data_IF_386492630580
#
_entry.id   IF_386492630580
#
_cell.length_a   1.000
_cell.length_b   1.000
_cell.length_c   1.000
_cell.angle_alpha   90.00
_cell.angle_beta   90.00
_cell.angle_gamma   90.00
#
_symmetry.space_group_name_H-M   'P 1'
#
loop_
_entity.id
_entity.type
_entity.pdbx_description
1 polymer ?
#
# COMPACT_ATOMS: atom_id res chain seq x y z
N UNK A 1 -41.47 4.93 13.67
CA UNK A 1 -41.47 3.78 12.70
C UNK A 1 -39.96 4.54 12.04
N UNK A 2 -39.21 4.11 12.62
CA UNK A 2 -37.31 4.96 12.07
C UNK A 2 -36.71 3.51 12.38
N UNK A 3 -36.94 2.12 12.31
CA UNK A 3 -36.18 0.92 12.61
C UNK A 3 -35.57 0.70 11.14
N UNK A 4 -36.02 1.01 10.01
CA UNK A 4 -35.59 0.51 8.87
C UNK A 4 -34.44 0.96 7.83
N UNK A 5 -33.77 2.21 8.33
CA UNK A 5 -32.73 2.68 7.66
C UNK A 5 -31.27 2.45 8.62
N UNK A 6 -31.11 2.08 9.53
CA UNK A 6 -29.89 1.57 10.33
C UNK A 6 -29.42 0.18 9.58
N UNK A 7 -30.05 -0.48 9.24
CA UNK A 7 -30.04 -2.09 9.05
C UNK A 7 -29.04 -1.66 7.29
N UNK A 8 -29.45 -0.97 6.65
CA UNK A 8 -29.35 -0.69 4.97
C UNK A 8 -27.31 -0.21 4.89
N UNK A 9 -27.79 0.67 6.02
CA UNK A 9 -26.21 1.61 5.28
C UNK A 9 -25.12 0.73 6.45
N UNK A 10 -25.80 0.30 7.51
CA UNK A 10 -24.32 -0.33 8.14
C UNK A 10 -24.11 -2.00 6.93
N UNK A 11 -24.57 -2.22 6.33
CA UNK A 11 -24.95 -3.48 4.92
C UNK A 11 -23.89 -2.92 4.08
N UNK A 12 -24.10 -1.90 3.55
CA UNK A 12 -23.28 -0.93 2.67
C UNK A 12 -22.04 -0.24 3.15
N UNK A 13 -21.73 0.03 4.61
CA UNK A 13 -20.44 0.09 4.66
C UNK A 13 -19.63 -0.83 5.07
N UNK A 14 -20.20 -2.34 5.33
CA UNK A 14 -19.38 -3.14 5.17
C UNK A 14 -18.88 -4.00 4.08
N UNK A 15 -19.84 -3.73 3.31
CA UNK A 15 -19.51 -4.24 1.49
C UNK A 15 -18.04 -3.41 1.13
N UNK A 16 -18.05 -2.18 1.61
CA UNK A 16 -17.08 -1.36 1.42
C UNK A 16 -15.85 -1.76 1.71
N UNK A 17 -15.89 -2.46 2.74
CA UNK A 17 -14.49 -3.15 3.59
C UNK A 17 -14.06 -3.69 2.94
N UNK A 18 -14.81 -5.21 2.30
CA UNK A 18 -14.17 -6.21 1.74
C UNK A 18 -13.45 -5.44 0.37
N UNK A 19 -13.35 -4.64 -0.44
CA UNK A 19 -12.14 -4.78 -0.96
C UNK A 19 -11.20 -4.31 -0.37
N UNK A 20 -11.09 -3.69 0.50
CA UNK A 20 -9.54 -3.77 1.43
C UNK A 20 -9.25 -4.97 1.75
N UNK A 21 -9.66 -6.05 2.33
CA UNK A 21 -9.67 -7.36 2.44
C UNK A 21 -9.31 -8.10 1.32
N UNK A 22 -9.72 -8.04 0.06
CA UNK A 22 -9.54 -8.52 -1.32
C UNK A 22 -7.85 -8.21 -1.72
N UNK A 23 -7.71 -6.97 -1.31
CA UNK A 23 -6.65 -6.43 -1.84
C UNK A 23 -5.50 -6.73 -1.06
N UNK A 24 -5.72 -6.49 0.24
CA UNK A 24 -4.77 -7.05 1.25
C UNK A 24 -4.03 -8.21 1.05
N UNK A 25 -5.26 -9.72 0.98
CA UNK A 25 -5.08 -10.84 0.22
C UNK A 25 -4.10 -10.89 -0.83
N UNK A 26 -4.78 -10.40 -1.68
CA UNK A 26 -3.73 -9.92 -2.87
C UNK A 26 -2.72 -9.49 -3.17
N UNK A 27 -2.06 -8.63 -2.31
CA UNK A 27 -1.16 -8.29 -2.16
C UNK A 27 0.01 -9.18 -1.54
N UNK A 28 -0.66 -9.71 -0.76
CA UNK A 28 0.11 -10.96 0.27
C UNK A 28 0.49 -12.23 -0.68
N UNK A 29 -0.85 -12.61 -1.39
CA UNK A 29 -0.47 -13.60 -2.42
C UNK A 29 0.85 -12.88 -3.42
N UNK A 30 0.60 -11.96 -3.71
CA UNK A 30 1.74 -11.21 -4.78
C UNK A 30 3.31 -11.34 -4.34
N UNK A 31 3.27 -11.00 -3.12
CA UNK A 31 4.53 -10.51 -1.56
C UNK A 31 5.19 -12.18 -1.99
N UNK A 32 4.33 -12.68 -1.39
CA UNK A 32 4.47 -14.27 -1.29
C UNK A 32 5.17 -15.15 -2.18
N UNK A 33 4.49 -14.90 -3.67
CA UNK A 33 5.22 -15.07 -5.13
C UNK A 33 6.39 -14.70 -5.19
N UNK A 34 6.59 -13.56 -5.40
CA UNK A 34 7.87 -12.60 -4.84
C UNK A 34 9.15 -12.83 -4.10
N UNK A 35 8.33 -13.37 -2.77
CA UNK A 35 9.64 -14.08 -1.68
C UNK A 35 9.70 -15.38 -2.14
N UNK A 36 9.02 -16.01 -2.75
CA UNK A 36 9.29 -17.66 -3.02
C UNK A 36 10.43 -17.41 -4.81
N UNK A 37 9.86 -16.26 -5.73
CA UNK A 37 11.01 -16.26 -7.12
C UNK A 37 12.36 -15.95 -6.17
N UNK A 38 12.71 -14.51 -5.52
CA UNK A 38 13.77 -13.99 -4.79
C UNK A 38 14.85 -15.48 -4.09
N UNK A 39 14.03 -16.19 -3.75
CA UNK A 39 15.26 -17.16 -3.13
C UNK A 39 15.02 -18.21 -4.53
N UNK A 40 15.15 -18.62 -5.24
CA UNK A 40 15.66 -19.42 -6.07
C UNK A 40 17.23 -19.08 -6.72
N UNK A 41 17.59 -20.13 -6.76
CA UNK A 41 19.15 -20.35 -6.78
C UNK A 41 19.65 -18.97 -7.94
N UNK A 42 18.99 -19.54 -9.45
CA UNK A 42 19.70 -18.20 -9.94
C UNK A 42 19.24 -16.83 -10.16
N UNK A 43 18.18 -16.83 -9.73
CA UNK A 43 17.33 -15.16 -9.17
C UNK A 43 17.97 -14.80 -8.45
N UNK A 44 18.67 -15.34 -6.73
CA UNK A 44 19.67 -14.94 -5.88
C UNK A 44 20.71 -14.92 -6.46
N UNK A 45 21.48 -15.45 -7.52
CA UNK A 45 22.53 -14.70 -7.59
C UNK A 45 22.77 -13.70 -8.58
N UNK A 46 21.72 -13.53 -9.69
CA UNK A 46 21.47 -12.24 -9.90
C UNK A 46 21.06 -11.17 -9.32
N UNK A 47 20.05 -11.52 -8.57
CA UNK A 47 20.27 -10.45 -7.23
C UNK A 47 21.47 -9.55 -6.69
N UNK A 48 21.87 -10.70 -6.18
CA UNK A 48 23.17 -10.42 -5.42
C UNK A 48 24.57 -9.48 -6.45
N UNK A 49 24.46 -9.92 -7.73
CA UNK A 49 25.72 -9.37 -8.83
C UNK A 49 25.17 -7.95 -9.17
N UNK A 50 23.61 -7.58 -8.64
CA UNK A 50 23.53 -6.29 -9.15
C UNK A 50 23.58 -5.75 -7.54
N UNK A 51 23.66 -5.72 -6.43
CA UNK A 51 23.59 -5.41 -5.48
C UNK A 51 22.57 -5.54 -4.66
N UNK A 52 22.06 -6.29 -3.87
CA UNK A 52 21.01 -7.07 -2.94
C UNK A 52 21.58 -7.53 -2.24
N UNK A 53 21.28 -7.35 -0.75
CA UNK A 53 20.01 -6.79 0.03
C UNK A 53 20.79 -5.11 -0.15
N UNK A 54 22.22 -4.89 -0.14
CA UNK A 54 22.54 -3.97 0.18
C UNK A 54 22.51 -2.23 -0.15
N UNK A 55 22.43 -2.53 -1.14
CA UNK A 55 22.77 -1.36 -2.22
C UNK A 55 22.12 -1.59 -3.94
N UNK A 56 22.57 -0.98 -4.67
CA UNK A 56 22.37 -0.94 -5.98
C UNK A 56 20.58 -1.41 -6.88
N UNK A 57 20.90 -1.49 -7.67
CA UNK A 57 19.19 -2.04 -8.77
C UNK A 57 18.49 -3.17 -7.65
N UNK A 58 19.33 -4.22 -7.55
CA UNK A 58 18.25 -5.41 -6.54
C UNK A 58 18.38 -4.78 -5.57
N UNK A 59 18.92 -4.28 -4.41
CA UNK A 59 18.41 -3.23 -3.40
C UNK A 59 16.28 -3.10 -3.48
N UNK A 60 16.31 -2.11 -5.05
CA UNK A 60 15.16 -1.98 -5.43
C UNK A 60 14.36 -3.00 -5.20
N UNK A 61 14.40 -4.66 -5.61
CA UNK A 61 13.77 -5.38 -5.73
C UNK A 61 13.60 -6.26 -4.83
N UNK A 62 14.84 -6.23 -3.98
CA UNK A 62 14.84 -7.23 -2.57
C UNK A 62 16.12 -6.44 -1.67
N UNK A 63 15.52 -6.03 -0.85
CA UNK A 63 14.24 -6.04 -0.05
C UNK A 63 13.15 -5.32 -0.14
N UNK A 64 13.09 -3.87 -0.58
CA UNK A 64 12.31 -2.78 -1.06
C UNK A 64 11.34 -2.89 -1.63
N UNK A 65 10.73 -3.61 -2.78
CA UNK A 65 9.39 -3.90 -3.16
C UNK A 65 9.15 -5.27 -2.58
N UNK A 66 9.72 -6.58 -2.21
CA UNK A 66 9.16 -7.06 -1.66
C UNK A 66 8.67 -6.67 -0.65
N UNK A 67 9.08 -6.01 0.88
CA UNK A 67 8.97 -5.70 2.13
C UNK A 67 7.41 -4.58 1.97
N UNK A 68 7.26 -3.45 0.51
CA UNK A 68 6.16 -2.82 0.74
C UNK A 68 5.07 -3.30 0.47
N UNK A 69 5.10 -4.35 -0.56
CA UNK A 69 4.39 -4.94 -1.51
C UNK A 69 3.39 -5.87 0.38
N UNK A 70 4.48 -6.63 1.02
CA UNK A 70 3.84 -7.21 1.92
C UNK A 70 2.95 -6.71 3.23
N UNK A 71 4.20 -5.31 3.87
CA UNK A 71 3.88 -4.57 4.85
C UNK A 71 2.73 -3.47 4.28
N UNK A 72 3.18 -3.00 3.31
CA UNK A 72 2.14 -1.74 2.83
C UNK A 72 0.62 -2.09 2.29
N UNK A 73 0.95 -3.09 1.49
CA UNK A 73 -0.04 -3.92 1.06
C UNK A 73 -0.77 -4.88 0.76
N UNK A 74 -0.28 -5.44 1.95
CA UNK A 74 -1.09 -6.83 3.23
C UNK A 74 -1.12 -6.07 4.23
N UNK A 75 -0.17 -5.69 5.33
CA UNK A 75 -0.77 -5.77 6.68
C UNK A 75 -1.20 -4.10 6.78
N UNK A 76 -1.04 -2.96 6.17
CA UNK A 76 -1.29 -1.66 6.73
C UNK A 76 -2.84 -1.66 6.07
N UNK A 77 -3.20 -2.01 4.68
CA UNK A 77 -4.37 -2.10 4.27
C UNK A 77 -5.42 -3.08 4.85
N UNK A 78 -4.51 -4.02 5.47
CA UNK A 78 -5.69 -4.72 6.77
C UNK A 78 -5.83 -4.11 7.45
N UNK A 79 -5.25 -3.26 8.09
CA UNK A 79 -4.82 -2.77 9.43
C UNK A 79 -6.24 -1.64 9.19
N UNK A 80 -6.16 -0.88 8.05
CA UNK A 80 -7.15 0.09 7.85
C UNK A 80 -8.44 -0.52 7.69
N UNK A 81 -8.83 -1.71 6.96
CA UNK A 81 -9.89 -2.20 7.09
C UNK A 81 -10.47 -2.65 8.81
N UNK A 82 -9.74 -3.20 9.53
CA UNK A 82 -10.41 -3.47 10.32
C UNK A 82 -10.03 -2.39 11.34
N UNK A 83 -9.63 -1.18 11.36
CA UNK A 83 -9.85 0.06 12.14
C UNK A 83 -10.90 0.86 11.79
N UNK A 84 -11.55 0.68 10.65
CA UNK A 84 -12.71 0.77 10.17
C UNK A 84 -14.05 0.29 10.26
N UNK A 85 -13.67 -1.15 10.80
CA UNK A 85 -14.71 -2.10 11.46
C UNK A 85 -14.91 -2.31 12.50
N UNK A 86 -13.87 -1.84 13.24
CA UNK A 86 -13.58 -1.98 14.45
C UNK A 86 -13.90 -0.74 15.54
N UNK A 87 -13.84 0.47 14.85
CA UNK A 87 -13.99 1.85 15.44
C UNK A 87 -15.47 2.25 16.11
N UNK A 88 -16.44 1.98 14.60
CA UNK A 88 -17.88 1.74 14.99
C UNK A 88 -18.47 1.62 15.78
N UNK A 89 -17.83 0.15 15.91
CA UNK A 89 -18.42 -0.84 16.75
C UNK A 89 -18.00 -0.66 18.02
N UNK A 90 -16.85 -0.37 18.65
CA UNK A 90 -16.50 -0.17 20.11
C UNK A 90 -16.80 1.48 20.81
N UNK A 91 -17.57 2.26 19.65
CA UNK A 91 -17.29 3.44 19.90
C UNK A 91 -19.26 3.73 19.89
N UNK A 92 -19.95 2.95 19.57
CA UNK A 92 -21.53 3.22 18.69
C UNK A 92 -21.47 4.27 17.71
N UNK A 93 -20.44 4.99 17.45
CA UNK A 93 -20.59 5.97 16.39
C UNK A 93 -20.01 5.48 15.19
N UNK A 94 -21.10 5.99 14.03
CA UNK A 94 -20.75 5.85 12.56
C UNK A 94 -19.33 6.59 12.08
N UNK A 95 -18.59 6.17 11.63
CA UNK A 95 -17.32 6.80 10.81
C UNK A 95 -17.93 8.05 10.22
N UNK A 96 -16.37 9.23 10.76
CA UNK A 96 -17.06 10.53 10.14
C UNK A 96 -17.60 10.95 8.80
N UNK A 97 -16.75 9.44 7.54
CA UNK A 97 -17.33 9.61 6.15
C UNK A 97 -17.01 8.78 5.64
N UNK A 98 -17.85 8.22 4.93
CA UNK A 98 -17.84 6.80 4.06
C UNK A 98 -17.00 7.09 2.36
N UNK A 99 -17.54 8.25 2.68
CA UNK A 99 -16.90 8.63 1.08
C UNK A 99 -14.71 8.96 1.16
N UNK A 100 -14.41 9.16 2.23
CA UNK A 100 -13.11 9.16 2.77
C UNK A 100 -12.62 7.71 3.11
N UNK A 101 -13.68 6.89 3.60
CA UNK A 101 -13.20 5.07 3.44
C UNK A 101 -12.89 4.86 1.93
N UNK A 102 -13.45 5.37 0.76
CA UNK A 102 -13.64 4.88 -0.47
C UNK A 102 -12.02 5.30 -0.98
N UNK A 103 -11.80 7.04 -0.75
CA UNK A 103 -10.99 7.39 -1.25
C UNK A 103 -9.24 7.08 -0.49
N UNK A 104 -9.52 6.72 0.93
CA UNK A 104 -8.37 5.93 1.26
C UNK A 104 -8.27 4.19 0.54
N UNK A 105 -8.93 3.83 0.46
CA UNK A 105 -8.55 2.72 -0.54
C UNK A 105 -7.75 2.82 -1.75
N UNK A 106 -8.46 3.52 -2.40
CA UNK A 106 -8.21 3.96 -3.88
C UNK A 106 -6.66 4.79 -4.24
N UNK A 107 -6.45 5.80 -3.15
CA UNK A 107 -5.15 6.36 -3.04
C UNK A 107 -4.53 4.91 -2.41
N UNK A 108 -4.92 4.79 -1.96
CA UNK A 108 -3.36 3.45 -0.71
C UNK A 108 -2.92 2.54 -2.19
N UNK A 109 -4.75 2.09 -2.57
CA UNK A 109 -4.18 0.95 -3.77
C UNK A 109 -3.33 1.68 -5.05
N UNK A 110 -3.85 2.46 -5.26
CA UNK A 110 -2.60 3.13 -6.88
C UNK A 110 -1.57 3.37 -6.34
N UNK A 111 -1.31 3.87 -4.82
CA UNK A 111 0.10 4.05 -4.71
C UNK A 111 0.90 3.07 -4.52
N UNK A 112 0.93 2.58 -3.83
CA UNK A 112 1.30 0.99 -3.22
C UNK A 112 1.47 0.06 -4.96
N UNK A 113 0.34 -0.12 -5.32
CA UNK A 113 0.77 -0.93 -6.89
C UNK A 113 1.84 -0.08 -7.59
N UNK A 114 1.44 1.21 -7.87
CA UNK A 114 2.34 2.02 -8.94
C UNK A 114 4.10 2.10 -7.77
N UNK A 115 4.35 2.18 -6.36
CA UNK A 115 5.12 2.10 -5.52
C UNK A 115 6.25 0.83 -6.26
N UNK A 116 5.52 -0.57 -5.88
CA UNK A 116 6.10 -1.64 -6.03
C UNK A 116 6.23 -1.78 -7.80
N UNK A 117 5.63 -1.68 -8.54
CA UNK A 117 5.64 -1.67 -9.87
C UNK A 117 6.82 -0.74 -10.49
N UNK A 118 6.96 0.29 -9.67
CA UNK A 118 8.31 1.45 -10.31
C UNK A 118 9.63 0.71 -9.69
N UNK A 119 9.56 0.51 -8.67
CA UNK A 119 10.87 -0.49 -8.10
C UNK A 119 11.46 -1.77 -8.60
N UNK A 120 10.27 -2.49 -9.21
CA UNK A 120 10.66 -3.78 -10.10
C UNK A 120 10.86 -3.49 -11.36
N UNK A 121 10.47 -2.70 -11.98
CA UNK A 121 10.87 -1.77 -13.55
C UNK A 121 12.47 -1.26 -13.66
N UNK A 122 12.14 -0.41 -12.63
CA UNK A 122 13.78 0.38 -12.42
C UNK A 122 14.27 -0.75 -11.43
N UNK A 123 14.68 -1.47 -11.10
CA UNK A 123 15.33 -2.42 -10.44
C UNK A 123 16.01 -3.69 -11.63
N UNK A 124 14.82 -3.89 -12.11
CA UNK A 124 15.21 -5.41 -13.49
C UNK A 124 15.93 -4.15 -14.49
N UNK A 125 15.48 -2.66 -15.11
CA UNK A 125 16.33 -2.13 -16.27
C UNK A 125 17.84 -1.34 -15.56
N UNK A 126 17.91 -0.73 -14.58
CA UNK A 126 19.04 -0.36 -13.96
C UNK A 126 20.11 -1.67 -13.67
N UNK A 127 19.23 -3.06 -13.04
CA UNK A 127 20.30 -4.08 -13.01
C UNK A 127 20.86 -4.75 -14.45
N UNK A 128 20.22 -4.52 -15.16
CA UNK A 128 20.70 -5.15 -16.44
C UNK A 128 21.92 -4.09 -16.96
N UNK A 129 21.30 -3.17 -17.31
CA UNK A 129 22.63 -1.48 -17.56
C UNK A 129 24.05 -2.02 -16.55
N UNK A 130 23.64 -2.15 -15.54
CA UNK A 130 24.72 -2.40 -14.56
C UNK A 130 25.47 -3.62 -14.72
N UNK A 131 25.33 -5.00 -15.16
CA UNK A 131 25.35 -5.99 -15.79
C UNK A 131 26.41 -5.71 -16.89
N UNK A 132 25.80 -4.95 -17.92
CA UNK A 132 26.55 -4.74 -19.45
C UNK A 132 27.56 -3.48 -19.26
N UNK A 133 27.63 -2.75 -17.95
CA UNK A 133 28.74 -1.40 -17.79
C UNK A 133 28.38 -0.23 -17.99
N UNK A 134 27.04 -0.01 -19.10
CA UNK A 134 26.06 1.34 -19.36
C UNK A 134 25.92 1.88 -18.55
N UNK A 135 27.24 2.81 -18.20
CA UNK A 135 26.74 3.79 -16.72
C UNK A 135 26.03 4.97 -17.40
N UNK A 136 26.07 5.49 -18.67
CA UNK A 136 25.40 6.23 -19.14
C UNK A 136 23.49 6.27 -19.28
N UNK A 137 23.38 5.33 -19.94
CA UNK A 137 21.83 4.72 -20.18
C UNK A 137 21.50 4.39 -18.60
N UNK A 138 22.46 3.83 -16.97
CA UNK A 138 21.80 3.77 -16.15
C UNK A 138 21.51 4.97 -15.70
N UNK A 139 22.26 6.17 -15.71
CA UNK A 139 21.64 7.22 -15.05
C UNK A 139 20.56 7.82 -15.61
N UNK A 140 20.27 7.83 -17.12
CA UNK A 140 19.74 8.06 -17.86
C UNK A 140 18.23 7.74 -17.31
N UNK A 141 18.29 6.44 -17.11
CA UNK A 141 16.86 5.33 -16.67
C UNK A 141 16.81 6.36 -15.39
N UNK A 142 17.88 6.02 -14.37
CA UNK A 142 17.62 6.91 -12.98
C UNK A 142 16.90 8.23 -12.86
N UNK A 143 17.30 8.71 -14.07
CA UNK A 143 16.83 10.25 -14.14
C UNK A 143 15.13 10.03 -14.15
N UNK A 144 14.52 9.12 -14.72
CA UNK A 144 12.90 8.95 -15.08
C UNK A 144 12.58 8.00 -14.01
N UNK A 145 13.75 7.08 -13.06
CA UNK A 145 13.14 6.89 -11.95
C UNK A 145 12.42 7.34 -10.79
N UNK A 146 13.47 8.82 -10.42
CA UNK A 146 13.15 9.62 -9.90
C UNK A 146 11.85 10.40 -9.24
N UNK A 147 11.65 11.46 -10.45
CA UNK A 147 10.57 11.60 -10.18
C UNK A 147 9.10 10.85 -10.10
N UNK A 148 9.23 9.63 -10.70
CA UNK A 148 8.21 8.37 -10.70
C UNK A 148 7.91 8.14 -9.67
N UNK A 149 8.74 7.66 -8.55
CA UNK A 149 9.04 7.07 -7.50
C UNK A 149 8.65 7.93 -6.27
N UNK A 150 8.55 9.30 -6.64
CA UNK A 150 8.34 10.51 -5.96
C UNK A 150 6.88 10.77 -6.15
N UNK A 151 6.28 10.45 -7.14
CA UNK A 151 4.31 10.94 -7.45
C UNK A 151 4.03 9.27 -6.69
N UNK A 152 4.62 8.07 -6.94
CA UNK A 152 3.87 7.42 -6.79
C UNK A 152 3.66 7.15 -5.47
N UNK A 153 5.15 7.58 -4.73
CA UNK A 153 4.61 7.63 -3.39
C UNK A 153 4.15 8.70 -2.06
N UNK A 154 3.71 9.79 -3.20
CA UNK A 154 2.65 10.80 -2.50
C UNK A 154 1.45 10.59 -3.30
N UNK A 155 1.27 9.75 -3.86
CA UNK A 155 -0.19 8.77 -3.86
C UNK A 155 -0.96 8.11 -2.95
N UNK A 156 0.64 7.24 -2.76
CA UNK A 156 0.29 6.38 -1.56
C UNK A 156 0.32 7.33 -0.05
N UNK A 157 0.93 8.43 0.43
CA UNK A 157 1.13 9.12 1.31
C UNK A 157 -0.73 9.91 1.47
N UNK A 158 -1.31 10.50 0.20
CA UNK A 158 -2.33 10.98 0.42
C UNK A 158 -3.71 9.89 0.64
N UNK A 159 -3.77 8.76 0.47
CA UNK A 159 -4.26 7.85 1.31
C UNK A 159 -4.19 7.41 2.51
N UNK A 160 -3.27 7.64 3.54
CA UNK A 160 -2.75 7.50 4.55
C UNK A 160 -3.39 8.56 5.12
N UNK A 161 -3.02 10.11 4.66
CA UNK A 161 -3.40 11.56 5.38
C UNK A 161 -5.03 11.16 5.34
N UNK A 162 -6.01 11.00 4.44
CA UNK A 162 -6.92 10.80 4.40
C UNK A 162 -7.61 9.70 5.19
N UNK A 163 -7.39 8.67 4.90
CA UNK A 163 -7.11 7.99 6.17
C UNK A 163 -7.27 8.26 7.82
N UNK A 164 -5.77 9.12 8.42
CA UNK A 164 -5.64 9.61 9.36
C UNK A 164 -6.94 10.35 9.79
N UNK A 165 -7.36 11.16 8.88
CA UNK A 165 -8.27 12.22 9.20
C UNK A 165 -9.71 11.96 9.34
N UNK A 166 -10.01 10.29 8.46
CA UNK A 166 -11.30 10.29 8.68
C UNK A 166 -11.34 9.45 10.40
N UNK A 167 -10.27 8.38 11.05
CA UNK A 167 -10.23 8.34 12.37
C UNK A 167 -10.33 9.27 12.71
N UNK A 168 -9.50 10.75 12.54
CA UNK A 168 -9.14 11.60 13.79
C UNK A 168 -10.50 12.06 14.33
N UNK A 169 -11.15 12.42 13.13
CA UNK A 169 -12.40 13.21 12.58
C UNK A 169 -13.55 12.04 13.56
N UNK A 170 -13.40 11.20 13.63
CA UNK A 170 -14.33 10.11 14.28
C UNK A 170 -13.96 10.00 15.82
N UNK A 171 -13.28 10.30 15.72
CA UNK A 171 -12.58 10.35 17.38
C UNK A 171 -12.67 11.11 17.93
N UNK A 172 -12.49 12.35 17.27
CA UNK A 172 -13.03 14.12 18.05
C UNK A 172 -14.16 13.92 18.20
N UNK A 173 -15.63 13.27 17.26
CA UNK A 173 -17.15 13.37 17.22
C UNK A 173 -17.31 12.75 18.84
N UNK A 174 -16.39 11.01 18.99
CA UNK A 174 -16.87 10.00 19.96
C UNK A 174 -17.04 11.12 21.40
N UNK A 175 -15.19 11.83 21.69
CA UNK A 175 -15.14 12.39 23.24
C UNK A 175 -16.38 13.74 22.89
N UNK A 176 -16.48 14.50 21.89
CA UNK A 176 -17.69 15.95 21.86
C UNK A 176 -18.85 15.21 22.56
N UNK A 177 -19.61 14.13 22.22
CA UNK A 177 -20.83 13.63 22.73
C UNK A 177 -20.90 12.70 23.89
N UNK A 178 -19.87 12.65 24.66
CA UNK A 178 -19.16 11.89 26.04
C UNK A 178 -19.12 12.78 26.91
N UNK A 179 -19.70 14.22 26.28
CA UNK A 179 -18.89 15.71 27.38
C UNK A 179 -19.89 16.58 27.21
N UNK A 180 -20.97 16.20 26.72
CA UNK A 180 -22.52 16.72 26.26
C UNK A 180 -23.56 15.96 26.99
#
# INVERSE_FOLDING_TARGET
MQAGNVSTDSTAAEHDLIKFLLASVSFFFIGTVHGVLQIQPPVRAWLDSIGSPYGGPGHMIDPLAHAHINVVGGVVILCMAVTYYLLPRISGQLLFSQRLVNHTFWWTMLGISGFYSTLLVFGILEGALLLTGDSAAMAATHRIYTPIIAIVSMVMGIGFWIFFTNVFMTTKAIYRKRRS
#
